data_IF_378718424094
#
_entry.id   IF_378718424094
#
_cell.length_a   1.000
_cell.length_b   1.000
_cell.length_c   1.000
_cell.angle_alpha   90.00
_cell.angle_beta   90.00
_cell.angle_gamma   90.00
#
_symmetry.space_group_name_H-M   'P 1'
#
loop_
_entity.id
_entity.type
_entity.pdbx_description
1 polymer ?
#
# COMPACT_ATOMS: atom_id res chain seq x y z
N UNK A 1 -11.33 19.94 -9.74
CA UNK A 1 -11.05 19.86 -8.61
C UNK A 1 -10.64 18.02 -8.69
N UNK A 2 -9.07 17.44 -8.90
CA UNK A 2 -9.01 16.29 -8.90
C UNK A 2 -8.61 15.28 -7.70
N UNK A 3 -10.19 14.77 -7.14
CA UNK A 3 -9.92 14.45 -5.72
C UNK A 3 -9.14 13.89 -5.83
N UNK A 4 -8.14 13.62 -4.10
CA UNK A 4 -6.77 13.83 -3.43
C UNK A 4 -6.57 11.80 -3.50
N UNK A 5 -5.74 11.54 -4.51
CA UNK A 5 -4.97 10.01 -3.87
C UNK A 5 -4.69 10.66 -3.20
N UNK A 6 -4.14 10.93 -1.65
CA UNK A 6 -3.78 11.45 -0.24
C UNK A 6 -2.60 10.16 -0.12
N UNK A 7 -1.59 10.67 -0.59
CA UNK A 7 -0.34 9.70 -0.16
C UNK A 7 0.15 9.74 1.19
N UNK A 8 -0.55 10.73 2.09
CA UNK A 8 -0.25 11.19 3.62
C UNK A 8 -1.41 10.15 4.42
N UNK A 9 -2.50 9.83 3.92
CA UNK A 9 -3.49 8.64 4.18
C UNK A 9 -2.49 7.64 5.15
N UNK A 10 -2.91 7.80 6.38
CA UNK A 10 -2.55 6.29 7.36
C UNK A 10 -3.55 5.63 7.09
N UNK A 11 -2.93 4.30 6.15
CA UNK A 11 -3.84 2.77 6.35
C UNK A 11 -3.43 2.09 7.69
N UNK A 12 -2.95 2.02 8.38
CA UNK A 12 -2.14 1.10 9.44
C UNK A 12 -1.22 2.15 10.39
N UNK A 13 -2.32 2.26 11.04
CA UNK A 13 -1.95 3.18 12.66
C UNK A 13 -0.75 2.70 13.50
N UNK A 14 -0.78 1.20 13.29
CA UNK A 14 0.00 0.47 14.50
C UNK A 14 1.44 0.72 13.93
N UNK A 15 1.66 0.53 12.70
CA UNK A 15 3.00 1.29 11.78
C UNK A 15 3.24 2.30 11.40
N UNK A 16 2.06 3.23 11.39
CA UNK A 16 2.45 4.69 10.68
C UNK A 16 2.30 4.05 9.18
N UNK A 17 2.34 3.19 8.73
CA UNK A 17 1.81 2.77 7.04
C UNK A 17 1.04 3.82 6.23
N UNK A 18 1.41 4.37 5.56
CA UNK A 18 0.90 5.35 4.56
C UNK A 18 0.51 4.88 3.27
N UNK A 19 -0.94 5.26 3.00
CA UNK A 19 -1.36 4.97 1.34
C UNK A 19 -0.30 5.28 0.72
N UNK A 20 0.66 6.22 0.08
CA UNK A 20 1.68 6.81 -0.59
C UNK A 20 3.06 5.87 -0.55
N UNK A 21 2.96 5.29 0.54
CA UNK A 21 4.37 3.94 1.13
C UNK A 21 3.76 3.09 0.27
N UNK A 22 3.24 2.42 0.58
CA UNK A 22 2.56 1.43 -0.75
C UNK A 22 2.60 1.69 -1.84
N UNK A 23 2.16 2.78 -2.67
CA UNK A 23 1.94 2.82 -4.12
C UNK A 23 3.61 3.34 -4.47
N UNK A 24 4.32 4.09 -3.42
CA UNK A 24 5.39 3.65 -4.17
C UNK A 24 6.61 2.51 -4.09
N UNK A 25 5.99 1.42 -3.03
CA UNK A 25 7.00 0.11 -2.84
C UNK A 25 6.57 -0.72 -4.40
N UNK A 26 4.75 -0.66 -4.68
CA UNK A 26 4.47 -1.14 -5.59
C UNK A 26 4.92 -0.83 -6.69
N UNK A 27 5.11 0.72 -6.96
CA UNK A 27 5.92 1.42 -8.21
C UNK A 27 7.45 0.92 -8.23
N UNK A 28 8.15 -0.14 -7.04
CA UNK A 28 9.45 -0.39 -7.21
C UNK A 28 8.97 -2.18 -8.10
N UNK A 29 8.24 -2.76 -8.14
CA UNK A 29 7.72 -3.81 -8.37
C UNK A 29 7.88 -4.99 -6.97
N UNK A 30 7.35 -4.00 -5.64
CA UNK A 30 7.60 -4.66 -4.60
C UNK A 30 5.66 -5.35 -4.07
N UNK A 31 5.78 -6.41 -3.81
CA UNK A 31 4.39 -7.14 -3.67
C UNK A 31 4.43 -6.93 -2.13
N UNK A 32 3.08 -7.43 -2.23
CA UNK A 32 2.57 -7.41 -0.08
C UNK A 32 3.46 -7.90 0.56
N UNK A 33 4.26 -8.92 0.16
CA UNK A 33 5.21 -9.46 1.51
C UNK A 33 6.45 -8.30 1.66
N UNK A 34 6.72 -7.77 0.41
CA UNK A 34 7.79 -6.83 0.71
C UNK A 34 7.05 -5.57 1.45
N UNK A 35 6.11 -5.40 0.88
CA UNK A 35 5.55 -3.99 2.08
C UNK A 35 5.04 -4.81 3.11
N UNK A 36 4.33 -5.83 3.85
CA UNK A 36 5.15 -6.15 4.94
C UNK A 36 6.24 -6.25 5.61
N UNK A 37 7.14 -6.68 5.10
CA UNK A 37 8.47 -6.34 5.67
C UNK A 37 9.19 -5.09 5.65
N UNK A 38 9.20 -3.95 4.87
CA UNK A 38 9.35 -2.65 4.56
C UNK A 38 8.45 -1.24 5.68
N UNK A 39 6.97 -1.83 5.93
CA UNK A 39 6.26 -1.08 6.48
C UNK A 39 5.94 -1.66 8.05
N UNK A 40 5.96 -3.03 8.17
CA UNK A 40 5.79 -3.48 9.08
C UNK A 40 4.15 -3.27 9.64
N UNK A 41 3.13 -3.09 9.06
CA UNK A 41 1.74 -3.07 8.80
C UNK A 41 1.20 -4.43 9.12
N UNK A 42 2.00 -6.07 8.51
CA UNK A 42 1.52 -6.79 8.46
C UNK A 42 2.02 -7.56 9.91
N UNK A 43 2.72 -6.94 10.46
CA UNK A 43 3.54 -7.83 11.38
C UNK A 43 2.62 -7.86 12.83
N UNK A 44 2.12 -6.10 12.47
CA UNK A 44 1.52 -6.36 14.33
C UNK A 44 -0.11 -6.64 14.36
N UNK A 45 -0.73 -5.36 14.50
CA UNK A 45 -2.18 -5.78 15.02
C UNK A 45 -2.68 -6.35 13.69
N UNK A 46 -2.36 -6.38 12.87
CA UNK A 46 -3.41 -7.68 11.83
C UNK A 46 -4.44 -6.75 11.23
N UNK A 47 -4.81 -5.30 11.82
CA UNK A 47 -6.32 -4.74 11.30
C UNK A 47 -6.13 -4.33 10.08
N UNK A 48 -4.97 -4.06 9.65
CA UNK A 48 -5.27 -3.32 8.34
C UNK A 48 -4.77 -4.15 7.01
N UNK A 49 -4.52 -5.11 7.25
CA UNK A 49 -3.60 -6.40 6.33
C UNK A 49 -4.73 -6.70 5.60
N UNK A 50 -6.30 -6.56 5.32
CA UNK A 50 -6.93 -6.69 4.26
C UNK A 50 -6.76 -5.43 3.57
N UNK A 51 -7.01 -4.34 3.82
CA UNK A 51 -6.85 -3.22 2.82
C UNK A 51 -5.94 -2.90 2.00
N UNK A 52 -4.55 -3.67 3.32
CA UNK A 52 -3.00 -3.44 2.15
C UNK A 52 -2.79 -4.18 1.18
N UNK A 53 -3.24 -5.12 1.56
CA UNK A 53 -3.42 -6.37 0.21
C UNK A 53 -3.96 -6.49 -1.00
N UNK A 54 -5.59 -5.87 -0.43
CA UNK A 54 -6.58 -5.27 -1.70
C UNK A 54 -5.53 -3.67 -2.56
N UNK A 55 -5.44 -3.10 -1.62
CA UNK A 55 -4.68 -1.86 -2.20
C UNK A 55 -3.52 -2.48 -3.53
N UNK A 56 -2.66 -3.28 -2.88
CA UNK A 56 -1.75 -3.39 -3.54
C UNK A 56 -2.12 -4.51 -4.67
N UNK A 57 -2.84 -5.59 -4.48
CA UNK A 57 -3.48 -6.20 -5.46
C UNK A 57 -4.08 -5.06 -6.69
N UNK A 58 -5.18 -4.14 -6.47
CA UNK A 58 -5.59 -3.37 -7.47
C UNK A 58 -4.12 -2.68 -7.97
N UNK A 59 -3.48 -1.92 -7.29
CA UNK A 59 -2.33 -1.41 -7.77
C UNK A 59 -1.50 -2.04 -8.89
N UNK A 60 -1.15 -3.56 -8.49
CA UNK A 60 -0.42 -4.65 -9.33
C UNK A 60 -1.31 -5.10 -10.85
N UNK A 61 -2.63 -4.79 -10.50
CA UNK A 61 -3.50 -5.32 -11.65
C UNK A 61 -3.82 -3.90 -12.19
N UNK A 62 -3.68 -2.76 -11.85
CA UNK A 62 -4.02 -1.30 -12.43
C UNK A 62 -3.05 -0.63 -13.08
N UNK A 63 -1.57 -1.33 -13.12
CA UNK A 63 -0.54 -0.71 -13.25
C UNK A 63 0.36 -1.65 -14.76
N UNK A 64 -0.52 -2.11 -15.44
CA UNK A 64 -0.93 -2.68 -17.06
C UNK A 64 -1.28 -1.33 -18.11
N UNK A 65 -1.54 -0.09 -17.04
CA UNK A 65 -1.92 0.83 -18.51
C UNK A 65 -0.57 1.99 -18.21
N UNK A 66 0.55 1.92 -18.99
CA UNK A 66 1.79 2.45 -19.59
C UNK A 66 1.29 1.99 -20.93
N UNK A 67 0.66 2.19 -21.79
CA UNK A 67 1.15 1.76 -23.18
C UNK A 67 1.51 2.86 -24.18
#
# INVERSE_FOLDING_TARGET
>A
MLEEDNPKEVMCSCSGTTRGMIIELVSQGKGVDAISRYSGALTGCGGCEWDITELVNTLMAAQPEKS
#
